data_IF_245848492395
#
_entry.id   IF_245848492395
#
_cell.length_a   1.000
_cell.length_b   1.000
_cell.length_c   1.000
_cell.angle_alpha   90.00
_cell.angle_beta   90.00
_cell.angle_gamma   90.00
#
_symmetry.space_group_name_H-M   'P 1'
#
loop_
_entity.id
_entity.type
_entity.pdbx_description
1 polymer ?
#
# COMPACT_ATOMS: atom_id res chain seq x y z
N UNK A 1 40.91 4.22 71.13
CA UNK A 1 40.51 3.12 70.83
C UNK A 1 40.41 3.39 69.60
N UNK A 2 41.24 2.51 68.32
CA UNK A 2 42.38 1.54 68.37
C UNK A 2 41.31 0.41 68.34
N UNK A 3 41.58 -0.01 67.25
CA UNK A 3 42.66 -0.20 66.18
C UNK A 3 42.09 -1.73 65.35
N UNK A 4 43.11 -2.06 64.23
CA UNK A 4 44.35 -1.57 63.27
C UNK A 4 44.02 -1.31 62.01
N UNK A 5 44.63 -1.09 60.97
CA UNK A 5 45.84 -1.32 60.22
C UNK A 5 46.00 -2.71 59.69
N UNK A 6 46.18 -3.14 57.97
CA UNK A 6 47.61 -3.00 57.32
C UNK A 6 47.10 -3.16 55.74
N UNK A 7 47.71 -2.87 55.13
CA UNK A 7 49.26 -1.76 54.19
C UNK A 7 49.43 -2.24 52.80
N UNK A 8 49.54 -0.88 52.41
CA UNK A 8 50.47 -0.71 50.91
C UNK A 8 50.36 -1.56 49.39
N UNK A 9 50.68 -0.91 48.41
CA UNK A 9 50.69 -1.03 47.34
C UNK A 9 50.10 -0.72 46.15
N UNK A 10 49.64 -0.26 45.26
CA UNK A 10 51.46 0.65 44.72
C UNK A 10 51.84 -0.30 43.27
N UNK A 11 51.38 0.17 41.75
CA UNK A 11 51.75 -0.59 40.95
C UNK A 11 51.26 0.67 40.21
N UNK A 12 51.99 1.16 39.14
CA UNK A 12 52.08 2.24 37.95
C UNK A 12 51.79 1.06 36.69
N UNK A 13 50.58 0.89 36.24
CA UNK A 13 50.07 0.22 35.03
C UNK A 13 50.44 0.65 33.97
N UNK A 14 51.62 1.04 33.60
CA UNK A 14 51.86 1.54 31.89
C UNK A 14 50.85 1.49 31.05
N UNK A 15 50.02 2.00 30.59
CA UNK A 15 49.50 1.52 29.36
C UNK A 15 49.84 2.08 28.00
N UNK A 16 50.62 1.00 27.50
CA UNK A 16 51.46 0.82 26.56
C UNK A 16 50.45 1.67 25.34
N UNK A 17 50.30 2.49 24.43
CA UNK A 17 49.38 2.75 23.46
C UNK A 17 49.68 2.10 22.15
N UNK A 18 48.69 0.63 21.77
CA UNK A 18 48.69 0.37 20.98
C UNK A 18 48.96 0.99 19.77
N UNK A 19 49.66 0.34 18.67
CA UNK A 19 49.16 1.23 17.14
C UNK A 19 48.22 1.19 16.88
N UNK A 20 47.37 2.24 16.11
CA UNK A 20 45.83 1.46 15.12
C UNK A 20 45.99 0.53 14.24
N UNK A 21 45.04 -0.40 14.40
CA UNK A 21 45.44 -1.51 13.41
C UNK A 21 44.97 -0.85 12.10
N UNK A 22 46.19 -1.01 11.08
CA UNK A 22 45.80 -0.79 9.40
C UNK A 22 44.30 -1.45 8.98
N UNK A 23 43.36 -1.31 8.55
CA UNK A 23 42.39 -1.95 7.79
C UNK A 23 42.78 -2.15 6.31
N UNK A 24 42.07 -3.67 6.40
CA UNK A 24 42.82 -3.70 4.40
C UNK A 24 42.31 -2.99 3.51
N UNK A 25 42.40 -2.01 2.33
CA UNK A 25 41.82 -1.56 1.57
C UNK A 25 41.17 -2.60 1.06
N UNK A 26 39.75 -2.58 1.39
CA UNK A 26 38.41 -3.20 0.20
C UNK A 26 38.60 -2.38 -1.15
N UNK A 27 39.64 -3.63 -2.04
CA UNK A 27 39.45 -2.76 -3.06
C UNK A 27 38.01 -3.06 -3.82
N UNK A 28 37.63 -2.21 -4.34
CA UNK A 28 36.34 -2.25 -5.19
C UNK A 28 36.25 -2.59 -6.43
N UNK A 29 35.62 -4.03 -6.88
CA UNK A 29 35.64 -3.75 -7.80
C UNK A 29 34.43 -3.47 -8.82
N UNK A 30 34.95 -2.38 -9.80
CA UNK A 30 34.04 -1.77 -10.35
C UNK A 30 33.41 -2.78 -11.43
N UNK A 31 31.83 -3.21 -11.20
CA UNK A 31 31.40 -4.16 -12.40
C UNK A 31 30.99 -2.51 -13.50
N UNK A 32 31.97 -3.38 -14.69
CA UNK A 32 31.22 -2.65 -15.97
C UNK A 32 29.89 -2.75 -15.89
N UNK A 33 29.20 -1.67 -17.01
CA UNK A 33 27.72 -1.87 -17.19
C UNK A 33 27.97 -3.10 -18.58
N UNK A 34 27.23 -4.13 -18.88
CA UNK A 34 27.02 -4.61 -19.68
C UNK A 34 26.46 -4.01 -21.09
N UNK A 35 26.57 -3.88 -22.26
CA UNK A 35 26.49 -3.21 -23.06
C UNK A 35 24.96 -3.91 -23.84
N UNK A 36 24.17 -3.36 -23.90
CA UNK A 36 22.69 -4.00 -24.27
C UNK A 36 23.10 -3.60 -25.76
N UNK A 37 23.53 -4.29 -27.07
CA UNK A 37 22.99 -4.32 -27.87
C UNK A 37 22.09 -3.88 -28.69
N UNK A 38 22.16 -2.56 -29.52
CA UNK A 38 20.45 -2.03 -29.88
C UNK A 38 19.85 -2.89 -30.72
N UNK A 39 18.59 -3.14 -31.10
CA UNK A 39 17.74 -3.61 -31.81
C UNK A 39 16.91 -2.36 -32.07
N UNK A 40 16.93 -1.72 -33.56
CA UNK A 40 15.90 -0.69 -33.47
C UNK A 40 14.76 -0.66 -33.67
N UNK A 41 13.96 -0.44 -33.05
CA UNK A 41 12.37 -0.49 -33.36
C UNK A 41 11.96 1.16 -33.90
N UNK A 42 11.44 1.81 -34.73
CA UNK A 42 11.02 3.01 -34.96
C UNK A 42 9.67 3.64 -34.50
N UNK A 43 10.21 4.82 -34.00
CA UNK A 43 9.50 6.06 -33.48
C UNK A 43 7.44 5.53 -34.43
N UNK A 44 6.75 5.42 -34.02
CA UNK A 44 4.95 5.86 -34.98
C UNK A 44 4.48 6.69 -34.31
N UNK A 45 3.99 7.87 -35.24
CA UNK A 45 3.56 9.10 -35.08
C UNK A 45 2.23 8.45 -36.06
N UNK A 46 0.77 8.75 -35.37
CA UNK A 46 -0.19 8.78 -36.12
C UNK A 46 -1.00 7.72 -37.22
N UNK A 47 -1.92 7.52 -36.42
CA UNK A 47 -3.06 6.59 -37.02
C UNK A 47 -4.12 6.49 -36.38
N UNK A 48 -5.60 6.31 -37.23
CA UNK A 48 -6.70 7.24 -37.02
C UNK A 48 -7.38 6.26 -36.00
N UNK A 49 -8.42 7.15 -35.19
CA UNK A 49 -9.03 6.07 -34.74
C UNK A 49 -10.29 5.38 -35.09
N UNK A 50 -9.98 4.01 -34.73
CA UNK A 50 -10.96 2.86 -34.89
C UNK A 50 -11.26 2.20 -34.03
N UNK A 51 -12.18 2.17 -33.64
CA UNK A 51 -12.66 1.81 -31.94
C UNK A 51 -12.31 0.06 -31.69
N UNK A 52 -11.17 0.10 -31.02
CA UNK A 52 -10.97 -1.05 -30.58
C UNK A 52 -11.64 -1.19 -29.22
N UNK A 53 -12.18 -1.64 -28.49
CA UNK A 53 -12.26 -1.96 -26.76
C UNK A 53 -10.99 -2.50 -26.02
N UNK A 54 -10.96 -1.69 -25.09
CA UNK A 54 -9.90 -1.22 -24.40
C UNK A 54 -9.69 -2.74 -24.02
N UNK A 55 -8.00 -3.15 -23.97
CA UNK A 55 -7.22 -4.39 -23.88
C UNK A 55 -7.37 -4.76 -22.12
N UNK A 56 -7.72 -4.41 -21.32
CA UNK A 56 -8.04 -3.93 -19.72
C UNK A 56 -9.34 -5.16 -19.71
N UNK A 57 -8.86 -6.02 -18.43
CA UNK A 57 -10.21 -7.06 -18.44
C UNK A 57 -10.10 -6.94 -16.79
N UNK A 58 -11.12 -6.68 -15.89
CA UNK A 58 -10.79 -7.31 -13.96
C UNK A 58 -11.46 -7.83 -14.13
N UNK A 59 -11.35 -9.31 -13.40
CA UNK A 59 -12.02 -10.36 -12.64
C UNK A 59 -12.38 -10.21 -11.48
N UNK A 60 -13.47 -9.47 -11.04
CA UNK A 60 -13.82 -9.49 -9.68
C UNK A 60 -15.43 -9.43 -9.43
N UNK A 61 -15.33 -9.01 -7.98
CA UNK A 61 -16.84 -8.94 -7.29
C UNK A 61 -17.27 -7.94 -6.08
N UNK A 62 -17.83 -7.36 -5.64
CA UNK A 62 -18.29 -6.56 -4.85
C UNK A 62 -17.74 -6.63 -3.74
N UNK A 63 -18.04 -7.52 -3.38
CA UNK A 63 -17.91 -7.81 -2.19
C UNK A 63 -16.25 -8.46 -1.69
N UNK A 64 -15.39 -8.12 -2.25
CA UNK A 64 -14.25 -8.83 -2.17
C UNK A 64 -13.13 -7.35 -2.34
N UNK A 65 -11.59 -7.60 -2.86
CA UNK A 65 -11.12 -6.86 -2.29
C UNK A 65 -10.81 -6.56 -3.98
N UNK A 66 -11.78 -6.77 -5.28
CA UNK A 66 -11.54 -6.03 -6.26
C UNK A 66 -11.94 -4.66 -6.21
N UNK A 67 -12.69 -3.96 -6.04
CA UNK A 67 -13.54 -2.44 -5.75
C UNK A 67 -12.20 -1.80 -5.72
N UNK A 68 -11.28 -1.57 -5.13
CA UNK A 68 -9.84 -0.86 -5.08
C UNK A 68 -9.21 -0.71 -6.13
N UNK A 69 -9.35 -1.94 -6.85
CA UNK A 69 -8.48 -2.16 -8.00
C UNK A 69 -9.53 -1.09 -8.98
N UNK A 70 -10.66 -1.62 -9.01
CA UNK A 70 -12.26 -0.99 -10.11
C UNK A 70 -11.90 1.04 -9.97
N UNK A 71 -11.53 0.94 -8.20
CA UNK A 71 -11.41 2.44 -8.24
C UNK A 71 -10.43 2.60 -8.56
N UNK A 72 -9.15 2.65 -8.53
CA UNK A 72 -7.98 2.86 -9.52
C UNK A 72 -8.05 3.38 -10.73
N UNK A 73 -8.40 2.59 -11.46
CA UNK A 73 -9.21 2.52 -12.90
C UNK A 73 -9.79 3.44 -13.35
N UNK A 74 -10.67 3.70 -12.26
CA UNK A 74 -11.70 4.74 -12.58
C UNK A 74 -10.92 6.44 -12.09
N UNK A 75 -10.03 6.62 -10.88
CA UNK A 75 -9.28 7.42 -10.80
C UNK A 75 -8.09 7.78 -12.23
N UNK A 76 -7.68 7.20 -12.81
CA UNK A 76 -6.92 6.86 -13.97
C UNK A 76 -7.67 7.26 -15.19
N UNK A 77 -8.93 7.32 -14.89
CA UNK A 77 -9.86 7.15 -16.54
C UNK A 77 -9.48 6.32 -17.17
N UNK A 78 -9.26 4.86 -17.49
CA UNK A 78 -8.53 3.81 -17.67
C UNK A 78 -9.93 3.11 -17.70
N UNK A 79 -10.36 2.68 -19.55
CA UNK A 79 -11.40 1.61 -19.75
C UNK A 79 -11.23 0.73 -19.80
N UNK A 80 -12.11 -0.25 -18.94
CA UNK A 80 -11.66 -1.73 -19.03
C UNK A 80 -13.01 -2.10 -18.66
N UNK A 81 -12.98 -4.16 -18.82
CA UNK A 81 -13.79 -5.40 -18.89
C UNK A 81 -14.15 -5.57 -17.86
N UNK A 82 -15.59 -5.74 -16.86
CA UNK A 82 -15.49 -6.17 -15.83
C UNK A 82 -16.31 -7.47 -16.07
N UNK A 83 -15.46 -8.92 -15.54
CA UNK A 83 -15.67 -10.57 -15.45
C UNK A 83 -16.00 -10.64 -13.98
N UNK A 84 -17.04 -12.26 -14.32
CA UNK A 84 -17.27 -12.62 -13.18
C UNK A 84 -16.33 -13.25 -12.34
N UNK A 85 -15.92 -13.70 -10.93
CA UNK A 85 -15.27 -14.42 -10.67
C UNK A 85 -14.51 -15.47 -10.73
N UNK A 86 -15.53 -16.73 -11.43
CA UNK A 86 -15.82 -18.10 -11.83
C UNK A 86 -15.95 -18.11 -13.67
N UNK A 87 -15.57 -16.88 -14.07
CA UNK A 87 -15.20 -16.99 -15.55
C UNK A 87 -13.53 -17.77 -16.08
N UNK A 88 -14.31 -19.16 -16.58
CA UNK A 88 -12.81 -19.50 -17.06
C UNK A 88 -11.71 -19.21 -17.47
N UNK A 89 -12.08 -17.79 -17.41
CA UNK A 89 -10.44 -17.34 -18.33
C UNK A 89 -10.04 -16.52 -17.37
N UNK A 90 -10.42 -16.44 -16.34
CA UNK A 90 -10.09 -15.50 -15.33
C UNK A 90 -8.08 -16.11 -15.11
N UNK A 91 -7.13 -15.38 -14.84
CA UNK A 91 -5.68 -15.13 -15.01
C UNK A 91 -5.36 -15.99 -13.72
N UNK A 92 -5.88 -16.14 -12.30
CA UNK A 92 -5.75 -16.28 -11.26
C UNK A 92 -5.31 -17.93 -10.92
N UNK A 93 -3.89 -17.98 -10.90
CA UNK A 93 -3.56 -19.39 -10.92
C UNK A 93 -4.20 -20.58 -9.52
N UNK A 94 -4.86 -19.66 -8.77
CA UNK A 94 -5.64 -20.30 -7.45
C UNK A 94 -6.90 -19.84 -7.71
N UNK A 95 -7.27 -19.52 -8.33
CA UNK A 95 -8.80 -19.15 -8.88
C UNK A 95 -9.58 -18.04 -8.12
N UNK A 96 -8.47 -17.34 -7.51
CA UNK A 96 -9.16 -15.74 -6.92
C UNK A 96 -9.46 -14.92 -7.57
N UNK A 97 -9.16 -13.79 -7.01
CA UNK A 97 -10.15 -12.06 -7.02
C UNK A 97 -9.33 -11.04 -6.35
N UNK A 98 -8.52 -10.19 -6.67
CA UNK A 98 -9.34 -9.38 -8.22
C UNK A 98 -7.82 -10.19 -9.18
N UNK A 99 -8.53 -10.39 -10.31
CA UNK A 99 -7.14 -10.83 -11.43
C UNK A 99 -7.60 -9.47 -12.85
N UNK A 100 -6.03 -9.11 -13.21
CA UNK A 100 -6.11 -8.10 -14.33
C UNK A 100 -5.37 -8.58 -15.28
N UNK A 101 -5.96 -8.57 -16.78
CA UNK A 101 -5.05 -9.05 -17.98
C UNK A 101 -5.17 -7.13 -18.58
N UNK A 102 -4.10 -7.34 -19.07
CA UNK A 102 -4.04 -6.09 -19.95
C UNK A 102 -3.12 -6.24 -21.22
N UNK A 103 -3.87 -6.39 -22.35
CA UNK A 103 -3.29 -7.21 -23.56
C UNK A 103 -2.78 -8.89 -22.98
N UNK A 104 -1.17 -8.67 -23.38
CA UNK A 104 -0.23 -10.08 -22.76
C UNK A 104 0.22 -10.26 -21.80
N UNK A 105 -0.35 -8.84 -21.12
CA UNK A 105 -0.14 -9.15 -19.60
C UNK A 105 -1.21 -9.79 -18.07
N UNK A 106 -0.70 -10.72 -17.55
CA UNK A 106 -1.73 -10.76 -16.43
C UNK A 106 -1.35 -10.80 -15.23
N UNK A 107 -1.81 -10.43 -14.19
CA UNK A 107 -1.79 -9.89 -12.99
C UNK A 107 -2.58 -10.06 -11.85
N UNK A 108 -2.28 -10.67 -10.90
CA UNK A 108 -2.76 -11.05 -9.81
C UNK A 108 -2.40 -10.64 -8.49
N UNK A 109 -3.29 -10.76 -7.37
CA UNK A 109 -3.22 -9.56 -6.29
C UNK A 109 -3.02 -8.28 -6.23
N UNK A 110 -4.27 -7.58 -5.44
CA UNK A 110 -5.09 -6.27 -5.78
C UNK A 110 -3.67 -5.29 -5.63
N UNK A 111 -3.00 -5.65 -5.12
CA UNK A 111 -1.56 -4.31 -4.66
C UNK A 111 -0.25 -4.73 -5.62
N UNK A 112 0.02 -5.92 -6.09
CA UNK A 112 0.57 -5.98 -7.63
C UNK A 112 -0.05 -5.39 -8.61
N UNK A 113 -1.50 -5.28 -8.77
CA UNK A 113 -2.63 -5.20 -9.91
C UNK A 113 -2.37 -3.42 -10.18
N UNK A 114 -2.46 -2.57 -8.36
CA UNK A 114 -2.58 -1.60 -8.21
C UNK A 114 -1.31 -0.66 -8.54
N UNK A 115 0.16 -1.41 -8.06
CA UNK A 115 1.25 -1.25 -8.58
C UNK A 115 1.05 -1.00 -10.30
N UNK A 116 1.11 -2.06 -11.15
CA UNK A 116 0.79 -2.51 -12.67
C UNK A 116 0.28 -0.90 -12.37
N UNK A 117 -0.85 -1.08 -12.66
CA UNK A 117 -1.22 0.25 -13.25
C UNK A 117 -0.74 1.68 -12.64
N UNK A 118 -0.31 1.86 -11.85
CA UNK A 118 0.92 3.29 -11.29
C UNK A 118 1.78 3.53 -12.23
N UNK A 119 2.76 2.05 -12.23
CA UNK A 119 3.67 2.25 -13.34
C UNK A 119 3.19 2.25 -14.95
N UNK A 120 2.48 1.53 -15.37
CA UNK A 120 1.65 1.90 -16.76
C UNK A 120 0.63 2.98 -17.01
N UNK A 121 0.03 3.79 -15.89
CA UNK A 121 -0.64 5.00 -16.00
C UNK A 121 -1.20 5.71 -15.26
N UNK A 122 -0.05 6.01 -13.98
CA UNK A 122 -0.26 6.53 -12.80
C UNK A 122 1.03 7.19 -13.02
N UNK A 123 2.58 7.46 -13.62
CA UNK A 123 3.73 8.35 -13.71
C UNK A 123 4.19 7.98 -12.59
N UNK A 124 4.65 6.48 -12.49
CA UNK A 124 5.50 6.45 -11.66
C UNK A 124 7.21 6.22 -12.31
N UNK A 125 7.55 7.43 -12.66
CA UNK A 125 8.55 7.26 -13.90
C UNK A 125 10.19 7.13 -13.18
N UNK A 126 10.13 6.72 -11.73
CA UNK A 126 11.28 6.75 -11.38
C UNK A 126 11.31 5.56 -10.26
N UNK A 127 12.10 4.99 -9.53
CA UNK A 127 12.32 4.16 -8.98
C UNK A 127 12.23 4.71 -7.35
N UNK A 128 12.59 5.99 -7.20
CA UNK A 128 12.27 6.81 -5.98
C UNK A 128 10.56 6.82 -5.68
N UNK A 129 9.94 7.44 -6.89
CA UNK A 129 8.46 7.59 -7.02
C UNK A 129 8.11 6.20 -6.65
N UNK A 130 8.80 5.07 -7.74
CA UNK A 130 7.77 3.68 -6.94
C UNK A 130 7.75 2.81 -5.74
N UNK A 131 9.44 3.28 -5.08
CA UNK A 131 9.56 3.02 -4.06
C UNK A 131 8.43 3.78 -3.01
N UNK A 132 8.08 4.93 -3.40
CA UNK A 132 7.36 6.01 -2.43
C UNK A 132 5.75 5.10 -2.30
N UNK A 133 5.31 4.78 -3.70
CA UNK A 133 4.16 4.34 -3.47
C UNK A 133 4.39 2.62 -2.80
N UNK A 134 4.96 2.00 -3.26
CA UNK A 134 4.97 0.45 -3.17
C UNK A 134 5.07 0.12 -1.62
N UNK A 135 5.83 1.23 -0.87
CA UNK A 135 6.10 0.96 0.35
C UNK A 135 4.85 1.19 1.50
N UNK A 136 3.77 1.78 0.99
CA UNK A 136 2.43 2.15 1.14
C UNK A 136 1.46 1.33 0.72
N UNK A 137 1.43 0.69 -0.36
CA UNK A 137 0.83 -0.62 -1.05
C UNK A 137 1.28 -1.97 -0.03
N UNK A 138 2.26 -2.20 -0.65
CA UNK A 138 3.08 -3.27 0.55
C UNK A 138 2.04 -3.56 1.92
N UNK A 139 2.67 -1.96 2.66
CA UNK A 139 2.29 -1.52 4.12
C UNK A 139 0.59 -2.00 4.85
N UNK A 140 0.12 -2.01 2.99
CA UNK A 140 -1.27 -2.14 3.37
C UNK A 140 -2.46 -3.41 3.25
N UNK A 141 -0.85 -4.28 2.42
CA UNK A 141 -1.53 -5.89 1.90
C UNK A 141 -1.35 -6.42 3.45
N UNK A 142 0.29 -5.99 4.21
CA UNK A 142 0.88 -6.83 4.84
C UNK A 142 0.81 -6.58 5.98
N UNK A 143 0.82 -5.86 6.62
CA UNK A 143 0.42 -5.28 7.71
C UNK A 143 -0.58 -4.38 8.41
N UNK A 144 -1.43 -3.75 7.41
CA UNK A 144 -2.86 -3.01 7.90
C UNK A 144 -3.81 -3.74 7.66
N UNK A 145 -4.22 -5.00 6.71
CA UNK A 145 -5.07 -5.73 6.38
C UNK A 145 -5.41 -7.00 7.76
N UNK A 146 -4.13 -7.08 8.42
CA UNK A 146 -4.34 -8.28 9.07
C UNK A 146 -4.93 -7.52 10.58
N UNK A 147 -4.50 -6.02 10.93
CA UNK A 147 -4.90 -5.21 11.61
C UNK A 147 -6.37 -5.06 11.81
N UNK A 148 -7.17 -5.20 10.46
CA UNK A 148 -8.00 -4.55 9.96
C UNK A 148 -9.18 -5.76 10.19
N UNK A 149 -8.71 -6.81 9.47
CA UNK A 149 -9.43 -7.95 9.48
C UNK A 149 -9.21 -9.37 10.12
N UNK A 150 -9.86 -9.28 11.74
CA UNK A 150 -9.27 -10.47 12.01
C UNK A 150 -9.79 -11.66 11.66
N UNK A 151 -8.72 -12.89 11.10
CA UNK A 151 -9.02 -13.98 10.37
C UNK A 151 -9.27 -14.99 11.57
N UNK A 152 -9.68 -16.31 11.07
CA UNK A 152 -9.92 -17.55 11.86
C UNK A 152 -8.93 -18.27 11.28
N UNK A 153 -8.44 -19.61 11.36
CA UNK A 153 -7.57 -20.98 11.13
C UNK A 153 -8.41 -21.08 9.77
N UNK A 154 -9.72 -20.87 8.90
CA UNK A 154 -10.17 -21.19 8.40
C UNK A 154 -10.04 -19.95 7.10
N UNK A 155 -9.51 -19.22 7.37
CA UNK A 155 -9.17 -17.62 6.58
C UNK A 155 -10.94 -17.08 6.48
N UNK A 156 -11.53 -16.69 7.64
CA UNK A 156 -13.19 -15.94 7.94
C UNK A 156 -12.73 -15.03 8.84
N UNK A 157 -12.90 -14.06 8.11
CA UNK A 157 -13.32 -12.93 8.55
C UNK A 157 -13.94 -12.74 9.90
N UNK A 158 -14.10 -12.35 11.28
CA UNK A 158 -14.39 -12.58 12.25
C UNK A 158 -14.95 -10.97 13.10
N UNK A 159 -13.85 -10.08 12.83
CA UNK A 159 -13.66 -9.03 13.72
C UNK A 159 -12.63 -8.25 13.34
N UNK A 160 -13.12 -6.65 13.70
CA UNK A 160 -11.97 -5.68 13.07
C UNK A 160 -10.97 -5.51 14.53
N UNK A 161 -9.43 -5.42 14.62
CA UNK A 161 -8.42 -5.06 15.44
C UNK A 161 -8.73 -3.03 15.92
N UNK A 162 -9.65 -2.68 14.85
CA UNK A 162 -9.98 -1.29 15.46
C UNK A 162 -11.05 -0.87 16.29
N UNK A 163 -11.76 -2.09 16.94
CA UNK A 163 -12.81 -2.54 18.02
C UNK A 163 -12.09 -2.33 18.99
N UNK A 164 -10.75 -3.03 19.04
CA UNK A 164 -10.65 -3.43 20.47
C UNK A 164 -10.05 -2.06 21.21
N UNK A 165 -9.90 -2.70 22.32
CA UNK A 165 -9.86 -0.90 23.38
C UNK A 165 -8.57 -0.43 23.64
N UNK A 166 -7.43 -1.23 23.40
CA UNK A 166 -6.04 -0.58 23.21
C UNK A 166 -5.88 -0.38 21.83
N UNK A 167 -5.94 0.19 21.25
CA UNK A 167 -5.05 1.04 19.77
C UNK A 167 -4.25 -0.20 18.92
N UNK A 168 -4.71 -0.21 18.08
CA UNK A 168 -3.33 -1.06 17.62
C UNK A 168 -2.80 -0.34 17.17
N UNK A 169 -1.23 -0.54 17.65
CA UNK A 169 -0.35 0.43 17.13
C UNK A 169 0.33 0.74 15.36
N UNK A 170 -0.72 -0.06 14.81
CA UNK A 170 -0.47 0.41 13.30
C UNK A 170 -1.40 1.82 12.80
N UNK A 171 -2.54 1.74 13.66
CA UNK A 171 -3.64 2.70 13.18
C UNK A 171 -3.37 3.84 14.04
N UNK A 172 -2.71 3.68 15.45
CA UNK A 172 -2.28 5.12 15.74
C UNK A 172 -0.80 5.58 15.42
N UNK A 173 0.40 4.50 14.53
CA UNK A 173 1.06 5.28 13.83
C UNK A 173 0.45 5.91 12.57
N UNK A 174 -0.28 5.39 11.99
CA UNK A 174 -0.95 5.95 10.63
C UNK A 174 -1.63 7.68 10.77
N UNK A 175 -2.37 7.42 12.38
CA UNK A 175 -3.15 8.37 12.50
C UNK A 175 -1.66 9.66 12.98
N UNK A 176 -0.92 9.42 13.37
CA UNK A 176 0.25 10.41 13.65
C UNK A 176 1.04 10.54 11.84
N UNK A 177 0.68 10.26 11.33
CA UNK A 177 1.16 10.23 9.85
C UNK A 177 0.43 11.35 8.82
N UNK A 178 -0.77 10.81 8.85
CA UNK A 178 -1.72 11.76 8.60
C UNK A 178 -2.03 13.07 9.08
N UNK A 179 -1.65 13.21 10.30
CA UNK A 179 -1.54 14.64 11.20
C UNK A 179 -0.62 15.40 10.33
N UNK A 180 0.39 15.03 9.59
CA UNK A 180 1.13 15.88 8.83
C UNK A 180 0.66 15.62 7.54
N UNK A 181 0.20 15.08 6.85
CA UNK A 181 -0.09 15.08 5.14
C UNK A 181 -1.35 14.98 4.92
N UNK A 182 -1.82 15.29 3.56
CA UNK A 182 -3.07 15.49 3.14
C UNK A 182 -3.39 14.13 2.83
N UNK A 183 -2.49 13.19 2.09
CA UNK A 183 -2.74 11.97 0.90
C UNK A 183 -1.22 11.28 1.32
N UNK A 184 -1.27 9.84 1.20
CA UNK A 184 0.07 9.22 1.51
C UNK A 184 0.87 9.17 0.40
N UNK A 185 0.09 9.43 -1.04
CA UNK A 185 0.93 9.65 -2.15
C UNK A 185 1.96 10.58 -2.08
N UNK A 186 1.71 11.82 -1.22
CA UNK A 186 2.42 13.17 -1.18
C UNK A 186 1.35 14.52 -1.50
N UNK A 187 1.98 15.06 -2.34
CA UNK A 187 1.06 16.30 -2.76
C UNK A 187 -0.60 16.26 -3.48
N UNK A 188 -0.51 14.95 -4.18
CA UNK A 188 -1.91 14.48 -4.81
C UNK A 188 -2.30 12.82 -4.10
N UNK A 189 -3.72 12.85 -4.27
CA UNK A 189 -3.91 11.73 -4.40
C UNK A 189 -3.52 10.60 -5.06
N UNK A 190 -3.16 9.54 -4.93
CA UNK A 190 -2.64 8.14 -5.93
C UNK A 190 -2.53 7.22 -5.40
N UNK A 191 -1.80 5.45 -5.56
CA UNK A 191 -2.20 4.80 -5.86
C UNK A 191 -1.73 4.29 -3.92
N UNK A 192 -1.16 4.58 -3.32
CA UNK A 192 -0.70 4.53 -2.05
C UNK A 192 -2.44 5.06 -1.05
N UNK A 193 -2.84 5.70 -1.60
CA UNK A 193 -4.10 6.83 -1.18
C UNK A 193 -4.91 5.39 -1.15
N UNK A 194 -5.39 5.10 -2.55
CA UNK A 194 -6.59 3.56 -2.83
C UNK A 194 -6.17 2.78 -2.04
N UNK A 195 -4.64 1.71 -2.30
CA UNK A 195 -4.67 0.98 -1.44
C UNK A 195 -4.50 1.03 0.30
N UNK A 196 -4.28 2.13 1.00
CA UNK A 196 -5.06 2.34 2.59
C UNK A 196 -6.33 3.02 2.66
N UNK A 197 -6.83 3.82 1.83
CA UNK A 197 -7.72 3.86 2.34
C UNK A 197 -9.07 3.27 1.76
N UNK A 198 -9.07 2.42 0.91
CA UNK A 198 -10.02 1.11 1.15
C UNK A 198 -10.13 0.30 1.81
N UNK A 199 -9.08 -0.30 2.67
CA UNK A 199 -8.69 -0.92 3.58
C UNK A 199 -9.57 -0.43 4.69
N UNK A 200 -9.50 1.09 5.16
CA UNK A 200 -9.75 1.47 6.16
C UNK A 200 -11.59 1.76 5.91
N UNK A 201 -12.13 1.80 4.78
CA UNK A 201 -13.19 2.10 4.36
C UNK A 201 -13.98 0.75 4.28
N UNK A 202 -13.68 -0.56 3.52
CA UNK A 202 -13.61 -1.73 4.29
C UNK A 202 -14.36 -1.62 5.51
N UNK A 203 -13.72 -1.25 7.17
CA UNK A 203 -14.01 -1.52 8.00
C UNK A 203 -15.81 -1.21 8.23
N UNK A 204 -15.94 0.00 8.28
CA UNK A 204 -17.55 0.36 8.56
C UNK A 204 -18.63 -0.48 7.44
N UNK A 205 -18.00 -1.17 6.44
CA UNK A 205 -18.78 -1.87 5.87
C UNK A 205 -19.08 -3.11 6.14
N UNK A 206 -18.31 -3.75 6.60
CA UNK A 206 -18.43 -4.91 7.29
C UNK A 206 -18.50 -5.07 8.45
N UNK A 207 -18.39 -3.84 9.38
CA UNK A 207 -18.56 -3.73 10.60
C UNK A 207 -19.32 -2.55 10.93
N UNK A 208 -19.97 -2.50 10.85
CA UNK A 208 -21.10 -1.30 10.57
C UNK A 208 -21.08 -0.22 11.80
N UNK A 209 -20.87 -1.08 13.25
CA UNK A 209 -20.96 -0.45 14.89
C UNK A 209 -18.90 0.27 15.09
N UNK A 210 -18.47 -0.25 13.86
CA UNK A 210 -16.82 0.22 13.91
C UNK A 210 -17.15 2.06 13.98
N UNK A 211 -15.90 2.78 14.63
CA UNK A 211 -15.89 4.31 15.11
C UNK A 211 -14.76 4.58 14.97
N UNK A 212 -14.06 5.34 14.00
CA UNK A 212 -12.71 5.69 13.94
C UNK A 212 -12.19 6.93 14.52
N UNK A 213 -13.64 7.55 15.21
CA UNK A 213 -13.32 8.81 15.97
C UNK A 213 -11.78 9.09 16.75
N UNK A 214 -11.41 8.08 17.61
CA UNK A 214 -10.45 7.93 17.86
C UNK A 214 -8.93 8.11 17.38
N UNK A 215 -9.29 8.24 15.83
CA UNK A 215 -8.18 8.50 15.08
C UNK A 215 -8.90 9.83 14.16
N UNK A 216 -9.02 10.80 14.50
CA UNK A 216 -9.48 11.80 13.96
C UNK A 216 -8.97 12.59 12.65
N UNK A 217 -7.48 12.24 12.38
CA UNK A 217 -6.90 12.66 10.74
C UNK A 217 -7.04 11.00 10.27
N UNK A 218 -7.43 9.79 10.50
CA UNK A 218 -7.58 8.76 9.71
C UNK A 218 -8.79 9.00 9.41
N UNK A 219 -10.14 9.61 10.09
CA UNK A 219 -11.03 10.02 9.81
C UNK A 219 -11.22 10.90 8.90
N UNK A 220 -10.92 11.91 9.24
CA UNK A 220 -10.85 12.71 7.97
C UNK A 220 -10.55 12.31 6.73
N UNK A 221 -9.20 12.00 6.54
CA UNK A 221 -8.46 11.19 5.18
C UNK A 221 -9.53 10.18 4.68
N UNK A 222 -9.68 8.97 5.64
CA UNK A 222 -11.04 8.59 4.73
C UNK A 222 -12.57 9.66 4.38
N UNK A 223 -12.66 10.49 4.69
CA UNK A 223 -13.40 11.50 4.62
C UNK A 223 -13.01 11.97 3.06
N UNK A 224 -12.06 11.92 2.63
CA UNK A 224 -11.13 13.01 1.52
C UNK A 224 -11.41 11.85 0.73
N UNK A 225 -11.37 10.59 0.88
CA UNK A 225 -11.15 9.49 -0.29
C UNK A 225 -12.38 8.84 -0.16
N UNK A 226 -13.71 8.78 0.48
CA UNK A 226 -15.19 8.18 -0.29
C UNK A 226 -15.63 9.19 -0.81
N UNK A 227 -15.33 10.97 -0.53
CA UNK A 227 -16.36 11.74 -1.37
C UNK A 227 -16.02 11.34 -2.87
N UNK A 228 -14.75 11.18 -3.71
CA UNK A 228 -14.55 11.06 -4.48
C UNK A 228 -15.31 10.37 -5.82
N UNK A 229 -15.45 11.10 -7.08
CA UNK A 229 -16.43 10.50 -7.31
C UNK A 229 -15.85 9.37 -8.35
N UNK A 230 -15.18 8.64 -8.38
CA UNK A 230 -14.31 7.06 -8.99
C UNK A 230 -14.49 5.78 -7.84
N UNK A 231 -14.60 6.56 -6.36
CA UNK A 231 -14.74 5.72 -5.45
C UNK A 231 -16.86 5.67 -5.58
N UNK A 232 -17.36 6.33 -5.53
CA UNK A 232 -18.93 5.91 -6.10
C UNK A 232 -19.29 5.15 -7.20
N UNK A 233 -18.01 5.36 -8.44
CA UNK A 233 -18.44 4.05 -9.46
C UNK A 233 -18.32 2.84 -9.09
N UNK A 234 -17.14 2.81 -8.25
CA UNK A 234 -16.61 1.24 -8.17
C UNK A 234 -17.17 0.57 -6.81
N UNK A 235 -17.42 1.43 -5.83
CA UNK A 235 -18.17 1.03 -4.50
C UNK A 235 -19.54 1.20 -4.44
N UNK A 236 -20.06 1.74 -5.68
CA UNK A 236 -21.83 2.47 -5.40
C UNK A 236 -21.98 3.40 -5.22
N UNK A 237 -22.61 4.75 -5.26
CA UNK A 237 -23.00 5.70 -4.72
C UNK A 237 -24.07 5.48 -2.96
N UNK A 238 -24.84 4.51 -3.26
CA UNK A 238 -25.38 3.99 -2.02
C UNK A 238 -24.04 4.30 -0.66
N UNK A 239 -23.05 3.30 -0.64
CA UNK A 239 -22.52 2.91 -0.24
C UNK A 239 -21.60 4.28 0.45
N UNK A 240 -20.89 4.62 -0.82
CA UNK A 240 -20.36 6.19 -0.55
C UNK A 240 -20.96 7.25 0.23
N UNK A 241 -22.25 7.75 0.19
CA UNK A 241 -23.16 8.26 0.26
C UNK A 241 -23.17 7.46 2.54
N UNK A 242 -23.35 6.19 2.47
CA UNK A 242 -23.31 6.00 3.50
C UNK A 242 -22.28 6.25 4.38
N UNK A 243 -21.04 5.99 3.73
CA UNK A 243 -19.53 6.12 4.82
C UNK A 243 -19.17 7.49 4.59
N UNK A 244 -19.41 8.64 3.83
CA UNK A 244 -19.64 10.03 4.37
C UNK A 244 -20.45 10.34 5.72
N UNK A 245 -21.31 10.03 5.69
CA UNK A 245 -22.20 10.47 6.59
C UNK A 245 -21.74 9.79 8.13
N UNK A 246 -21.60 8.18 7.79
CA UNK A 246 -20.24 7.85 8.91
C UNK A 246 -19.33 8.26 9.41
N UNK A 247 -18.62 9.04 8.53
CA UNK A 247 -17.25 9.29 9.10
C UNK A 247 -17.64 11.31 9.59
N UNK A 248 -18.55 11.82 8.63
CA UNK A 248 -18.74 12.99 9.26
C UNK A 248 -18.82 12.94 10.80
N UNK A 249 -20.09 11.61 11.12
CA UNK A 249 -20.20 11.58 12.62
C UNK A 249 -19.38 11.14 13.84
N UNK A 250 -17.75 10.86 12.97
CA UNK A 250 -16.88 10.72 14.02
C UNK A 250 -15.81 11.85 13.71
N UNK A 251 -15.87 13.20 13.11
CA UNK A 251 -14.85 14.05 13.46
C UNK A 251 -15.33 15.74 13.89
N UNK A 252 -16.95 15.20 13.34
CA UNK A 252 -17.67 16.75 13.97
C UNK A 252 -17.44 16.73 16.09
#
# INVERSE_FOLDING_TARGET
>A
MASSAALLGGHLATFARRPPRRQPRRRSRRIAPAAFLGLGGKAARGGDASNSTSGVTLWGSPGSRSPLVDWYLHELDVPFDAKSPGDPNNPHPFGQIPALRDGDVEVWESGAILMYLADCYGGLDTPAKRADANKWVVWANASLDPVLFIENERGQVLDSGARRAESPKALTRLESVLAQREFLSGEAFGVADVAVASYLLFVPIFFADVSFARWPNTARYMGRCVVRPAYSKAFGGRTAAYLADRIESWVA
#
